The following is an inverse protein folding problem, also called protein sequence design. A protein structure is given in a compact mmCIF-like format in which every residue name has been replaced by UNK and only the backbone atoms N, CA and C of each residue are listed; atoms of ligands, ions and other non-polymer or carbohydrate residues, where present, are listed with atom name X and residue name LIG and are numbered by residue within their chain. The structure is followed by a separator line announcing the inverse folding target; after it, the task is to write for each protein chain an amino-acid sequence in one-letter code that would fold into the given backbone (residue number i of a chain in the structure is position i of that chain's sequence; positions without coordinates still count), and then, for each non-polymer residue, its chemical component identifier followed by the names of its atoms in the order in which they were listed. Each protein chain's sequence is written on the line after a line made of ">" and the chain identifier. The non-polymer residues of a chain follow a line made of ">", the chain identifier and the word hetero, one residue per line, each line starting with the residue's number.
data_IF_709606833540
#
_entry.id   IF_709606833540
#
_cell.length_a   1.000
_cell.length_b   1.000
_cell.length_c   1.000
_cell.angle_alpha   90.00
_cell.angle_beta   90.00
_cell.angle_gamma   90.00
#
_symmetry.space_group_name_H-M   'P 1'
#
loop_
_entity.id
_entity.type
_entity.pdbx_description
1 polymer ?
#
# COMPACT_ATOMS: atom_id res chain seq x y z
N UNK A 1 -5.64 3.11 15.14
CA UNK A 1 -5.82 4.32 14.81
C UNK A 1 -5.15 5.14 14.08
N UNK A 2 -3.80 4.99 14.58
CA UNK A 2 -2.48 5.29 13.29
C UNK A 2 -2.12 5.01 12.28
N UNK A 3 -2.62 3.73 11.93
CA UNK A 3 -2.47 2.43 10.62
C UNK A 3 -3.84 2.81 9.60
N UNK A 4 -4.71 3.51 10.53
CA UNK A 4 -5.79 3.21 9.47
C UNK A 4 -5.80 4.87 8.86
N UNK A 5 -5.40 6.01 9.21
CA UNK A 5 -4.69 7.30 8.44
C UNK A 5 -3.92 6.78 7.75
N UNK A 6 -2.71 6.06 8.02
CA UNK A 6 -1.65 5.77 6.97
C UNK A 6 -2.56 4.79 5.76
N UNK A 7 -2.98 4.04 5.72
CA UNK A 7 -3.79 3.04 4.92
C UNK A 7 -4.60 3.86 4.43
N UNK A 8 -5.40 4.97 4.57
CA UNK A 8 -6.39 5.77 3.88
C UNK A 8 -5.99 6.84 3.03
N UNK A 9 -4.92 7.63 2.97
CA UNK A 9 -3.51 7.90 2.43
C UNK A 9 -3.27 7.56 1.09
N UNK A 10 -2.82 6.48 1.71
CA UNK A 10 -2.52 5.42 0.64
C UNK A 10 -3.22 4.73 -0.48
N UNK A 11 -4.63 5.06 0.34
CA UNK A 11 -5.91 4.46 -0.79
C UNK A 11 -6.39 5.63 -1.25
N UNK A 12 -6.53 6.60 -0.78
CA UNK A 12 -6.67 7.98 -1.44
C UNK A 12 -5.42 8.58 -2.63
N UNK A 13 -4.23 7.77 -2.78
CA UNK A 13 -3.36 8.15 -3.88
C UNK A 13 -3.78 7.01 -4.65
N UNK A 14 -4.41 6.33 -4.66
CA UNK A 14 -4.89 4.98 -6.01
C UNK A 14 -4.13 4.04 -5.91
N UNK A 15 -3.68 3.44 -4.47
CA UNK A 15 -3.13 2.52 -4.50
C UNK A 15 -4.06 1.18 -4.55
N UNK A 16 -3.88 0.00 -4.46
CA UNK A 16 -4.76 -1.25 -5.03
C UNK A 16 -3.98 -2.44 -4.16
N UNK A 17 -4.99 -3.17 -3.54
CA UNK A 17 -3.91 -4.47 -2.93
C UNK A 17 -3.37 -5.20 -4.02
N UNK A 18 -3.60 -4.90 -4.86
CA UNK A 18 -2.58 -5.79 -5.75
C UNK A 18 -1.23 -5.05 -6.09
N UNK A 19 -1.64 -3.82 -6.39
CA UNK A 19 -0.05 -3.04 -5.93
C UNK A 19 0.79 -2.81 -4.80
N UNK A 20 -0.34 -3.22 -3.87
CA UNK A 20 0.22 -3.31 -2.25
C UNK A 20 1.05 -4.62 -2.31
N UNK A 21 0.65 -5.86 -2.38
CA UNK A 21 1.27 -7.22 -2.71
C UNK A 21 2.08 -7.08 -3.47
N UNK A 22 1.93 -7.02 -4.71
CA UNK A 22 3.34 -6.76 -5.90
C UNK A 22 4.29 -5.81 -5.06
N UNK A 23 4.56 -4.90 -4.56
CA UNK A 23 5.50 -4.22 -3.51
C UNK A 23 5.95 -4.88 -2.52
N UNK A 24 5.13 -5.49 -1.91
CA UNK A 24 5.60 -6.57 -0.85
C UNK A 24 6.37 -8.03 -1.20
N UNK A 25 5.99 -8.18 -2.80
CA UNK A 25 6.69 -9.80 -3.30
C UNK A 25 8.00 -9.03 -3.90
N UNK A 26 8.31 -7.69 -3.92
CA UNK A 26 9.50 -6.99 -4.63
C UNK A 26 9.31 -7.02 -6.11
N UNK A 27 8.33 -7.32 -6.86
CA UNK A 27 7.85 -7.05 -8.30
C UNK A 27 7.04 -5.81 -8.19
N UNK A 28 8.03 -4.82 -8.23
CA UNK A 28 7.34 -3.59 -8.51
C UNK A 28 7.25 -2.96 -9.85
N UNK A 29 7.88 -3.59 -11.06
CA UNK A 29 7.75 -3.70 -12.38
C UNK A 29 6.18 -3.50 -13.17
N UNK A 30 5.53 -3.18 -12.70
CA UNK A 30 4.31 -2.34 -13.33
C UNK A 30 3.34 -1.31 -11.90
N UNK A 31 4.24 -1.14 -11.08
CA UNK A 31 3.38 -0.33 -9.76
C UNK A 31 3.82 1.19 -10.43
N UNK A 32 2.12 1.44 -10.40
CA UNK A 32 2.05 3.40 -10.75
C UNK A 32 3.11 4.12 -9.89
N UNK A 33 3.78 4.87 -10.07
CA UNK A 33 4.80 5.55 -8.97
C UNK A 33 4.03 6.56 -8.43
N UNK A 34 2.74 6.79 -8.43
CA UNK A 34 1.58 7.33 -7.50
C UNK A 34 1.82 6.42 -6.29
N UNK A 35 1.28 5.66 -6.24
CA UNK A 35 0.96 4.52 -5.39
C UNK A 35 2.56 4.05 -4.84
N UNK A 36 3.95 4.12 -6.04
CA UNK A 36 5.06 3.75 -4.60
C UNK A 36 5.70 4.93 -4.01
N UNK A 37 5.22 6.13 -4.35
CA UNK A 37 5.40 7.14 -3.68
C UNK A 37 4.59 7.18 -2.26
N UNK A 38 3.12 7.31 -2.52
CA UNK A 38 2.40 6.86 -1.01
C UNK A 38 2.84 5.73 -0.14
N UNK A 39 3.50 4.79 -0.73
CA UNK A 39 4.25 3.18 0.11
C UNK A 39 5.19 3.92 0.56
N UNK A 40 5.98 4.55 -0.09
CA UNK A 40 7.49 4.85 0.45
C UNK A 40 7.08 6.06 1.59
N UNK A 41 6.21 6.84 1.22
CA UNK A 41 5.97 8.27 1.76
C UNK A 41 5.42 8.02 4.03
N UNK A 42 4.43 6.60 3.24
CA UNK A 42 3.84 6.08 4.48
C UNK A 42 4.94 5.29 5.57
N UNK A 43 6.14 5.13 4.42
CA UNK A 43 7.22 4.26 5.55
C UNK A 43 6.60 2.89 5.92
N UNK A 44 5.94 2.23 5.32
CA UNK A 44 5.53 1.00 5.81
C UNK A 44 6.13 -0.24 5.52
N UNK A 45 6.35 -0.81 6.82
CA UNK A 45 6.81 -2.24 6.90
C UNK A 45 6.06 -3.53 6.07
N UNK A 46 7.24 -4.58 5.44
CA UNK A 46 6.24 -5.92 4.61
C UNK A 46 5.01 -6.20 5.60
N UNK A 47 5.22 -6.15 7.24
CA UNK A 47 4.05 -6.81 7.72
C UNK A 47 3.13 -5.36 7.29
N UNK A 48 2.77 -4.28 7.74
CA UNK A 48 2.05 -3.34 7.71
C UNK A 48 0.87 -3.34 6.05
N UNK A 49 2.43 -3.57 5.27
CA UNK A 49 1.83 -3.32 3.47
C UNK A 49 0.87 -5.22 3.43
N UNK A 50 0.91 -5.79 4.07
CA UNK A 50 0.04 -7.38 3.77
C UNK A 50 -1.13 -6.63 4.57
N UNK A 51 -1.03 -6.21 5.56
CA UNK A 51 -2.11 -6.00 6.54
C UNK A 51 -2.83 -4.62 5.59
N UNK A 52 -2.17 -3.63 4.48
CA UNK A 52 -2.63 -2.90 4.16
C UNK A 52 -3.44 -3.34 2.67
N UNK A 53 -3.04 -4.52 1.96
CA UNK A 53 -3.51 -4.96 1.11
C UNK A 53 -4.67 -5.64 1.42
N UNK A 54 -4.98 -7.03 2.88
CA UNK A 54 -5.98 -7.40 3.29
C UNK A 54 -7.21 -6.12 3.57
N UNK A 55 -6.60 -4.60 4.16
CA UNK A 55 -7.62 -3.99 3.83
C UNK A 55 -8.24 -3.23 3.11
N UNK A 56 -7.43 -3.08 2.14
CA UNK A 56 -7.87 -2.80 0.86
C UNK A 56 -8.99 -3.45 -0.10
N UNK A 57 -8.74 -4.89 0.40
CA UNK A 57 -9.67 -6.37 -0.35
C UNK A 57 -10.89 -5.99 0.98
N UNK A 58 -11.35 -5.11 1.66
CA UNK A 58 -12.16 -5.55 2.60
C UNK A 58 -13.11 -4.20 3.03
N UNK A 59 -12.00 -2.95 2.14
CA UNK A 59 -12.76 -1.78 2.46
C UNK A 59 -13.36 -0.89 0.88
#
# INVERSE_FOLDING_TARGET
>A
MAVDNRFAAVKASGVTADGVRRFADGSSENLNPDALAALTEANLTESELHDLAEWLETA
#
